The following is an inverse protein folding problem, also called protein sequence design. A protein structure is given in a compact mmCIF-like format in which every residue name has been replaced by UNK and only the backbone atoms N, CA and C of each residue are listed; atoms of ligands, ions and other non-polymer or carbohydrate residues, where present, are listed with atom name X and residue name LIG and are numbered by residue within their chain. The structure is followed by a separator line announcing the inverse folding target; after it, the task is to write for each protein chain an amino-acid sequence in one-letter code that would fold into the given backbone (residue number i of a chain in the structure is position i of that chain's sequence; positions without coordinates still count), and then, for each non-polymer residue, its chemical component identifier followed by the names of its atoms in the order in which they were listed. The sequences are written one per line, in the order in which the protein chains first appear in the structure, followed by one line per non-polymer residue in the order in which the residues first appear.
data_IF_312282450344
#
_entry.id   IF_312282450344
#
_cell.length_a   1.000
_cell.length_b   1.000
_cell.length_c   1.000
_cell.angle_alpha   90.00
_cell.angle_beta   90.00
_cell.angle_gamma   90.00
#
_symmetry.space_group_name_H-M   'P 1'
#
loop_
_entity.id
_entity.type
_entity.pdbx_description
1 polymer ?
#
# COMPACT_ATOMS: atom_id res chain seq x y z
N UNK A 1 -46.22 -23.17 14.46
CA UNK A 1 -46.05 -23.48 12.76
C UNK A 1 -44.98 -22.61 12.18
N UNK A 2 -44.11 -22.09 12.33
CA UNK A 2 -43.08 -21.02 11.71
C UNK A 2 -43.75 -20.82 10.29
N UNK A 3 -44.43 -19.51 10.17
CA UNK A 3 -44.48 -19.33 8.64
C UNK A 3 -43.67 -18.99 7.62
N UNK A 4 -43.50 -20.07 6.33
CA UNK A 4 -42.60 -19.94 5.57
C UNK A 4 -42.40 -19.09 4.76
N UNK A 5 -43.38 -18.52 4.80
CA UNK A 5 -43.35 -17.18 3.68
C UNK A 5 -42.55 -16.06 4.66
N UNK A 6 -42.84 -15.86 6.17
CA UNK A 6 -42.75 -14.79 6.60
C UNK A 6 -41.13 -15.01 6.77
N UNK A 7 -40.67 -16.33 7.23
CA UNK A 7 -39.12 -16.63 6.98
C UNK A 7 -38.17 -16.15 5.88
N UNK A 8 -39.00 -16.75 4.48
CA UNK A 8 -38.21 -16.18 3.08
C UNK A 8 -37.40 -14.86 3.50
N UNK A 9 -39.08 -14.14 3.79
CA UNK A 9 -38.70 -12.44 3.30
C UNK A 9 -37.75 -11.82 4.86
N UNK A 10 -37.99 -12.67 5.89
CA UNK A 10 -36.87 -12.12 6.56
C UNK A 10 -35.39 -12.73 6.31
N UNK A 11 -35.27 -13.83 5.71
CA UNK A 11 -34.20 -14.23 5.56
C UNK A 11 -33.82 -13.38 4.06
N UNK A 12 -34.43 -12.97 3.39
CA UNK A 12 -34.08 -12.26 1.80
C UNK A 12 -33.79 -11.05 2.30
N UNK A 13 -34.21 -10.31 3.44
CA UNK A 13 -33.80 -9.12 4.11
C UNK A 13 -32.78 -9.26 4.39
N UNK A 14 -32.39 -9.91 5.51
CA UNK A 14 -30.77 -10.15 6.00
C UNK A 14 -29.87 -10.60 4.97
N UNK A 15 -29.95 -11.08 3.95
CA UNK A 15 -29.35 -11.56 2.44
C UNK A 15 -28.79 -9.86 2.22
N UNK A 16 -29.77 -8.91 1.79
CA UNK A 16 -29.67 -7.45 1.48
C UNK A 16 -28.93 -6.92 2.15
N UNK A 17 -28.79 -6.64 3.52
CA UNK A 17 -27.99 -6.19 5.14
C UNK A 17 -26.68 -6.65 5.03
N UNK A 18 -26.49 -8.50 4.70
CA UNK A 18 -24.68 -8.37 4.76
C UNK A 18 -24.39 -8.26 3.54
N UNK A 19 -24.76 -8.26 2.16
CA UNK A 19 -24.47 -7.74 1.00
C UNK A 19 -24.36 -6.21 1.83
N UNK A 20 -24.63 -5.32 1.55
CA UNK A 20 -24.29 -4.53 1.56
C UNK A 20 -23.50 -3.81 2.93
N UNK A 21 -23.72 -4.24 3.68
CA UNK A 21 -22.15 -4.13 4.44
C UNK A 21 -20.95 -5.15 4.14
N UNK A 22 -21.30 -5.80 3.31
CA UNK A 22 -19.88 -6.97 2.92
C UNK A 22 -19.41 -5.49 1.79
N UNK A 23 -20.43 -4.38 1.06
CA UNK A 23 -19.82 -4.34 0.60
C UNK A 23 -18.86 -2.81 0.69
N UNK A 24 -20.03 -2.13 2.18
CA UNK A 24 -19.20 -1.09 2.84
C UNK A 24 -18.12 -1.42 3.43
N UNK A 25 -17.59 -2.70 4.02
CA UNK A 25 -16.65 -2.86 4.32
C UNK A 25 -14.68 -3.47 3.22
N UNK A 26 -15.60 -3.77 2.37
CA UNK A 26 -14.71 -3.53 1.17
C UNK A 26 -14.27 -2.36 0.75
N UNK A 27 -15.11 -1.53 0.80
CA UNK A 27 -14.53 -0.01 0.38
C UNK A 27 -14.10 0.65 1.47
N UNK A 28 -14.44 0.46 2.66
CA UNK A 28 -13.49 0.63 4.07
C UNK A 28 -11.92 0.39 3.66
N UNK A 29 -12.24 -1.36 3.53
CA UNK A 29 -10.66 -1.54 3.12
C UNK A 29 -9.82 -0.85 2.40
N UNK A 30 -10.06 -0.96 1.48
CA UNK A 30 -9.67 -0.47 -0.11
C UNK A 30 -9.22 1.29 0.75
N UNK A 31 -10.25 2.06 0.97
CA UNK A 31 -9.85 3.66 1.22
C UNK A 31 -9.35 3.69 2.74
N UNK A 32 -8.82 2.49 3.44
CA UNK A 32 -7.35 2.81 4.36
C UNK A 32 -6.02 2.17 3.74
N UNK A 33 -6.72 1.47 2.82
CA UNK A 33 -4.91 0.74 2.59
C UNK A 33 -4.64 2.47 1.50
N UNK A 34 -5.51 2.67 0.63
CA UNK A 34 -4.83 3.88 -0.40
C UNK A 34 -4.33 5.33 0.89
N UNK A 35 -5.23 5.81 2.07
CA UNK A 35 -4.50 6.27 3.13
C UNK A 35 -3.55 6.11 4.10
N UNK A 36 -2.99 4.75 3.79
CA UNK A 36 -2.26 4.30 4.24
C UNK A 36 -0.55 4.39 3.77
N UNK A 37 -0.91 4.41 2.38
CA UNK A 37 0.00 4.30 1.23
C UNK A 37 -0.06 5.94 0.40
N UNK A 38 -0.52 6.77 0.97
CA UNK A 38 -0.95 8.01 0.08
C UNK A 38 0.89 9.01 0.22
N UNK A 39 1.37 8.68 1.60
CA UNK A 39 2.88 9.22 1.84
C UNK A 39 3.77 8.62 1.78
N UNK A 40 3.40 7.07 1.45
CA UNK A 40 4.42 6.49 0.37
C UNK A 40 5.24 6.62 -1.03
N UNK A 41 6.39 6.93 -0.92
CA UNK A 41 6.79 7.17 -2.57
C UNK A 41 7.79 5.80 -2.69
N UNK A 42 7.74 5.42 -4.27
CA UNK A 42 7.73 4.28 -4.65
C UNK A 42 8.86 4.49 -5.53
N UNK A 43 10.17 3.40 -5.34
CA UNK A 43 11.28 3.42 -6.16
C UNK A 43 11.78 2.56 -6.82
N UNK A 44 11.73 2.54 -7.96
CA UNK A 44 12.15 1.42 -9.14
C UNK A 44 13.56 1.24 -9.61
N UNK A 45 13.64 -0.25 -10.44
CA UNK A 45 14.95 -0.21 -10.66
C UNK A 45 16.34 0.72 -10.03
N UNK A 46 16.11 0.57 -8.73
CA UNK A 46 17.36 0.69 -8.13
C UNK A 46 18.32 -0.21 -7.66
N UNK A 47 19.32 -0.24 -8.11
CA UNK A 47 20.09 -1.52 -7.73
C UNK A 47 20.35 -1.86 -6.51
N UNK A 48 20.52 -2.85 -6.34
CA UNK A 48 20.36 -3.33 -4.57
C UNK A 48 21.36 -3.53 -4.58
N UNK A 49 22.21 -3.25 -3.09
CA UNK A 49 23.21 -3.62 -2.51
C UNK A 49 22.85 -4.57 -1.31
N UNK A 50 24.13 -5.24 -0.54
CA UNK A 50 23.97 -5.45 0.50
C UNK A 50 24.39 -5.08 1.55
N UNK A 51 24.46 -3.98 1.80
CA UNK A 51 24.31 -3.36 3.19
C UNK A 51 23.57 -1.90 2.49
N UNK A 52 22.67 -1.74 2.01
CA UNK A 52 21.71 -0.56 1.43
C UNK A 52 21.31 -0.04 2.78
N UNK A 53 21.65 1.13 3.27
CA UNK A 53 21.03 2.48 3.76
C UNK A 53 19.81 2.78 2.68
N UNK A 54 18.42 2.34 2.67
CA UNK A 54 17.09 2.94 1.77
C UNK A 54 16.97 4.10 1.90
N UNK A 55 17.86 4.89 2.95
CA UNK A 55 17.43 6.37 2.91
C UNK A 55 18.35 7.45 2.10
N UNK A 56 19.18 6.71 1.43
CA UNK A 56 20.02 7.41 0.23
C UNK A 56 19.36 7.13 -0.99
N UNK A 57 18.30 7.62 -1.59
CA UNK A 57 17.23 7.07 -2.24
C UNK A 57 16.69 8.94 -2.25
N UNK A 58 16.38 9.46 -1.40
CA UNK A 58 16.96 10.93 -1.49
C UNK A 58 17.54 11.64 -2.49
N UNK A 59 18.97 11.14 -2.31
CA UNK A 59 20.44 12.07 -3.24
C UNK A 59 19.60 11.94 -4.27
N UNK A 60 19.24 10.72 -4.78
CA UNK A 60 18.50 10.56 -6.87
C UNK A 60 17.51 12.00 -6.61
N UNK A 61 16.93 12.29 -5.62
CA UNK A 61 15.54 13.48 -6.04
C UNK A 61 16.27 14.85 -6.08
N UNK A 62 17.97 14.79 -5.55
CA UNK A 62 18.58 16.13 -5.50
C UNK A 62 19.09 15.56 -7.03
N UNK A 63 19.27 14.48 -7.85
CA UNK A 63 20.63 14.42 -8.95
C UNK A 63 19.36 14.33 -9.82
N UNK A 64 18.12 13.71 -10.21
CA UNK A 64 17.05 13.62 -11.21
C UNK A 64 15.96 14.29 -11.27
N UNK A 65 15.59 14.89 -9.83
CA UNK A 65 14.42 15.91 -10.01
C UNK A 65 14.66 16.71 -10.02
N UNK A 66 16.13 17.73 -10.05
CA UNK A 66 16.53 19.03 -9.74
C UNK A 66 16.09 19.79 -8.70
N UNK A 67 15.82 18.74 -7.12
CA UNK A 67 15.22 19.25 -6.30
C UNK A 67 16.33 19.54 -5.26
N UNK A 68 17.05 20.44 -5.33
CA UNK A 68 18.34 21.19 -4.28
C UNK A 68 17.86 21.23 -3.27
N UNK A 69 18.36 20.77 -1.92
CA UNK A 69 17.81 21.23 -0.53
C UNK A 69 17.53 19.68 -0.65
N UNK A 70 16.77 18.56 -1.05
CA UNK A 70 16.32 17.24 -1.02
C UNK A 70 16.66 16.70 0.79
N UNK A 71 18.02 15.89 0.81
CA UNK A 71 18.63 15.71 1.64
C UNK A 71 18.41 16.27 3.50
N UNK A 72 17.74 17.74 2.77
CA UNK A 72 17.51 18.58 4.48
C UNK A 72 15.90 18.50 4.41
N UNK A 73 15.57 19.21 3.86
CA UNK A 73 13.61 19.19 3.48
C UNK A 73 13.44 18.07 3.99
N UNK A 74 13.76 16.94 3.52
CA UNK A 74 12.82 15.72 2.74
C UNK A 74 13.26 14.49 4.36
N UNK A 75 11.99 14.25 4.61
CA UNK A 75 12.72 13.53 6.41
C UNK A 75 11.55 12.08 5.87
N UNK A 76 12.34 11.30 5.99
CA UNK A 76 12.18 9.55 5.62
C UNK A 76 12.28 9.13 6.88
N UNK A 77 10.42 9.09 7.41
CA UNK A 77 9.98 7.77 8.67
C UNK A 77 10.73 6.65 8.29
N UNK A 78 10.24 6.12 7.53
CA UNK A 78 10.61 4.72 7.38
C UNK A 78 11.41 4.41 6.08
N UNK A 79 12.20 3.55 5.53
CA UNK A 79 12.65 3.06 3.90
C UNK A 79 12.83 1.65 4.21
N UNK A 80 12.51 1.06 3.41
CA UNK A 80 12.52 -0.67 3.21
C UNK A 80 12.27 -1.34 1.36
N UNK A 81 13.28 -2.24 1.30
CA UNK A 81 13.23 -3.07 0.32
C UNK A 81 11.57 -3.81 0.38
N UNK A 82 10.58 -3.35 -0.83
CA UNK A 82 9.34 -4.38 -0.79
C UNK A 82 9.22 -5.95 -1.31
N UNK A 83 9.17 -7.28 -1.07
CA UNK A 83 9.22 -8.67 -1.81
C UNK A 83 10.28 -9.21 -1.12
N UNK A 84 10.47 -10.68 -1.19
CA UNK A 84 11.19 -11.66 -1.02
C UNK A 84 12.52 -11.09 -1.92
N UNK A 85 13.57 -11.47 -1.35
CA UNK A 85 14.80 -11.83 -2.38
C UNK A 85 14.73 -12.71 -3.24
N UNK A 86 14.73 -12.65 -4.37
CA UNK A 86 14.37 -13.73 -5.57
C UNK A 86 15.68 -13.65 -6.15
N UNK A 87 16.55 -15.15 -6.11
CA UNK A 87 17.81 -15.10 -6.53
C UNK A 87 17.59 -15.38 -8.08
N UNK A 88 18.00 -15.07 -9.14
CA UNK A 88 17.96 -14.68 -10.71
C UNK A 88 16.61 -14.04 -11.23
N UNK A 89 16.20 -13.52 -10.14
CA UNK A 89 15.49 -11.76 -10.81
C UNK A 89 15.85 -10.97 -11.48
N UNK A 90 16.05 -10.68 -12.71
CA UNK A 90 16.22 -9.70 -13.61
C UNK A 90 16.36 -8.07 -12.80
N UNK A 91 15.12 -7.91 -12.02
CA UNK A 91 14.77 -6.41 -11.81
C UNK A 91 15.34 -6.27 -10.31
N UNK A 92 15.76 -5.06 -10.19
CA UNK A 92 15.92 -4.78 -8.65
C UNK A 92 14.33 -4.95 -7.66
N UNK A 93 14.06 -4.60 -7.07
CA UNK A 93 12.99 -4.77 -6.22
C UNK A 93 12.75 -3.43 -5.35
N UNK A 94 11.58 -2.90 -5.45
CA UNK A 94 11.08 -1.56 -5.14
C UNK A 94 11.52 -1.17 -3.76
N UNK A 95 11.88 0.09 -3.50
CA UNK A 95 12.10 0.49 -2.52
C UNK A 95 10.42 1.68 -2.26
N UNK A 96 10.37 1.67 -0.69
CA UNK A 96 9.25 2.28 -0.19
C UNK A 96 9.46 3.22 0.92
N UNK A 97 9.86 4.39 0.81
CA UNK A 97 9.96 4.78 1.51
C UNK A 97 8.45 6.15 2.14
N UNK A 98 8.41 6.07 3.56
CA UNK A 98 7.00 6.83 4.08
C UNK A 98 7.80 7.98 4.76
N UNK A 99 7.40 9.13 4.28
CA UNK A 99 7.73 11.11 4.66
C UNK A 99 6.63 11.30 6.21
#
# INVERSE_FOLDING_TARGET
MVNRKETEGENYLRIQELEDLNRRLQDSVVNLGARSMWDNLLFHNIDESEEEDCTEVIGLLEEKLDMPGAKSSVKINRAHIVGRKCDGCRKPRAIIAKI
#
